data_IF_427147116749
#
_entry.id   IF_427147116749
#
_cell.length_a   1.000
_cell.length_b   1.000
_cell.length_c   1.000
_cell.angle_alpha   90.00
_cell.angle_beta   90.00
_cell.angle_gamma   90.00
#
_symmetry.space_group_name_H-M   'P 1'
#
loop_
_entity.id
_entity.type
_entity.pdbx_description
1 polymer ?
#
# COMPACT_ATOMS: atom_id res chain seq x y z
N UNK A 1 9.39 8.30 4.47
CA UNK A 1 10.99 8.81 4.60
C UNK A 1 11.44 7.87 3.31
N UNK A 2 11.24 6.65 2.95
CA UNK A 2 11.88 5.94 2.03
C UNK A 2 11.01 6.32 0.73
N UNK A 3 9.61 6.57 0.46
CA UNK A 3 9.19 6.92 -0.62
C UNK A 3 9.51 7.92 -1.62
N UNK A 4 9.60 9.19 -0.56
CA UNK A 4 9.84 10.24 -1.73
C UNK A 4 11.24 10.49 -1.31
N UNK A 5 12.06 9.22 -1.68
CA UNK A 5 13.68 8.91 -1.81
C UNK A 5 14.22 8.28 -3.07
N UNK A 6 13.35 7.54 -3.28
CA UNK A 6 13.42 6.18 -4.33
C UNK A 6 11.75 6.63 -5.47
N UNK A 7 11.32 7.59 -5.07
CA UNK A 7 10.13 7.74 -6.27
C UNK A 7 10.75 8.52 -7.43
N UNK A 8 11.60 7.58 -8.64
CA UNK A 8 12.28 8.93 -9.68
C UNK A 8 11.55 8.34 -10.75
N UNK A 9 10.43 7.51 -10.92
CA UNK A 9 9.78 7.22 -11.87
C UNK A 9 8.08 7.08 -11.66
N UNK A 10 7.22 8.33 -11.69
CA UNK A 10 6.32 8.04 -10.94
C UNK A 10 5.40 7.43 -11.92
N UNK A 11 5.48 6.55 -13.18
CA UNK A 11 4.76 6.26 -13.70
C UNK A 11 5.01 4.44 -12.94
N UNK A 12 6.37 4.27 -12.76
CA UNK A 12 6.44 3.13 -12.00
C UNK A 12 5.56 2.26 -10.28
N UNK A 13 5.02 3.57 -10.39
CA UNK A 13 4.30 3.56 -8.62
C UNK A 13 3.27 2.81 -9.04
N UNK A 14 2.87 1.82 -7.93
CA UNK A 14 1.49 0.97 -7.91
C UNK A 14 1.65 -0.03 -6.92
N UNK A 15 1.11 -0.53 -5.71
CA UNK A 15 0.76 -1.23 -4.88
C UNK A 15 2.24 -1.17 -4.21
N UNK A 16 2.72 0.05 -3.78
CA UNK A 16 3.81 -0.17 -3.02
C UNK A 16 4.90 0.32 -3.60
N UNK A 17 5.10 -0.10 -4.67
CA UNK A 17 5.85 -0.17 -5.63
C UNK A 17 6.76 0.67 -6.54
N UNK A 18 8.17 1.21 -6.37
CA UNK A 18 8.32 2.55 -6.86
C UNK A 18 9.81 2.13 -7.53
N UNK A 19 10.33 2.96 -8.64
CA UNK A 19 11.62 3.06 -9.00
C UNK A 19 12.70 4.13 -9.11
N UNK A 20 13.89 3.26 -8.28
CA UNK A 20 15.04 5.00 -8.16
C UNK A 20 15.51 5.10 -9.27
N UNK A 21 16.80 6.23 -9.27
CA UNK A 21 17.02 6.51 -10.29
C UNK A 21 18.01 5.82 -11.15
N UNK A 22 18.54 4.95 -10.52
CA UNK A 22 19.52 3.42 -11.51
C UNK A 22 18.24 2.23 -11.79
N UNK A 23 16.99 2.45 -12.26
CA UNK A 23 15.86 1.71 -12.37
C UNK A 23 15.61 0.44 -11.58
N UNK A 24 16.17 0.33 -10.33
CA UNK A 24 15.77 -0.87 -9.73
C UNK A 24 14.66 -0.57 -9.31
N UNK A 25 14.21 -1.25 -9.07
CA UNK A 25 12.52 -1.57 -8.51
C UNK A 25 12.38 -1.71 -6.86
N UNK A 26 11.77 -1.12 -5.72
CA UNK A 26 11.70 -1.41 -4.92
C UNK A 26 9.80 -1.32 -4.35
N UNK A 27 10.01 -2.18 -3.41
CA UNK A 27 9.00 -2.36 -2.57
C UNK A 27 8.64 -1.68 -1.43
N UNK A 28 7.76 -0.90 -0.63
CA UNK A 28 7.81 -0.36 0.43
C UNK A 28 6.60 -0.95 0.97
N UNK A 29 6.79 -1.83 2.13
CA UNK A 29 5.37 -2.50 2.93
C UNK A 29 5.57 -2.18 4.34
N UNK A 30 4.65 -1.62 4.63
CA UNK A 30 4.60 -1.42 6.10
C UNK A 30 4.69 -2.61 7.31
N UNK A 31 5.81 -2.37 8.03
CA UNK A 31 5.90 -4.03 9.30
C UNK A 31 4.30 -4.13 9.62
N UNK A 32 3.59 -3.53 9.72
CA UNK A 32 2.17 -4.24 10.21
C UNK A 32 1.09 -4.91 9.43
N UNK A 33 1.46 -4.77 8.18
CA UNK A 33 0.95 -5.05 6.81
C UNK A 33 0.28 -6.49 6.86
N UNK A 34 0.74 -7.18 7.48
CA UNK A 34 0.47 -8.88 8.06
C UNK A 34 -0.34 -8.66 9.08
N UNK A 35 -0.70 -7.74 9.54
CA UNK A 35 -1.72 -7.12 10.67
C UNK A 35 -3.02 -7.18 10.02
N UNK A 36 -3.01 -6.12 9.17
CA UNK A 36 -3.98 -5.67 8.22
C UNK A 36 -4.88 -6.38 7.50
N UNK A 37 -4.22 -7.73 6.78
CA UNK A 37 -4.38 -8.47 6.19
C UNK A 37 -4.94 -9.66 6.98
N UNK A 38 -4.81 -9.96 8.49
CA UNK A 38 -5.31 -10.54 9.36
C UNK A 38 -6.74 -10.80 9.53
N UNK A 39 -7.64 -10.85 9.13
CA UNK A 39 -9.17 -10.80 9.32
C UNK A 39 -10.14 -11.82 8.85
N UNK A 40 -11.10 -11.45 8.68
CA UNK A 40 -12.42 -12.32 7.79
C UNK A 40 -12.17 -11.77 6.70
N UNK A 41 -12.42 -12.84 5.42
CA UNK A 41 -12.21 -12.56 3.87
C UNK A 41 -12.95 -11.37 3.66
N UNK A 42 -14.25 -11.20 4.14
CA UNK A 42 -14.78 -9.43 4.16
C UNK A 42 -13.84 -8.47 4.26
N UNK A 43 -13.16 -9.09 5.42
CA UNK A 43 -12.15 -7.82 5.56
C UNK A 43 -11.02 -7.14 4.68
N UNK A 44 -10.37 -8.68 4.59
CA UNK A 44 -9.66 -8.49 3.75
C UNK A 44 -9.69 -8.30 2.34
N UNK A 45 -11.21 -8.45 1.79
CA UNK A 45 -11.53 -8.10 0.61
C UNK A 45 -11.35 -6.65 0.38
N UNK A 46 -12.37 -5.89 1.59
CA UNK A 46 -12.06 -4.35 1.43
C UNK A 46 -10.78 -3.48 1.90
N UNK A 47 -9.51 -4.74 2.54
CA UNK A 47 -8.63 -3.80 2.37
C UNK A 47 -7.70 -4.43 1.30
N UNK A 48 -8.32 -5.51 0.39
CA UNK A 48 -7.70 -5.64 -0.77
C UNK A 48 -7.87 -4.39 -2.13
N UNK A 49 -9.15 -4.10 -1.93
CA UNK A 49 -9.94 -3.23 -2.85
C UNK A 49 -9.15 -1.43 -3.00
N UNK A 50 -9.21 -1.36 -1.51
CA UNK A 50 -8.74 0.00 -0.83
C UNK A 50 -6.71 -0.13 -1.41
N UNK A 51 -6.69 -1.31 -1.35
CA UNK A 51 -4.95 -1.71 -1.69
C UNK A 51 -4.33 -1.48 -3.49
N UNK A 52 -5.29 -2.16 -4.13
CA UNK A 52 -5.39 -1.97 -5.40
C UNK A 52 -5.13 -0.67 -5.99
N UNK A 53 -6.02 0.24 -5.46
CA UNK A 53 -5.97 1.45 -5.84
C UNK A 53 -4.50 2.70 -5.22
N UNK A 54 -4.08 2.10 -4.33
CA UNK A 54 -3.39 2.94 -3.95
C UNK A 54 -1.24 2.26 -4.26
N UNK A 55 -0.95 3.92 -4.98
CA UNK A 55 0.00 3.98 -5.50
C UNK A 55 1.34 4.09 -3.71
N UNK A 56 0.86 4.26 -3.08
CA UNK A 56 1.71 4.48 -1.70
C UNK A 56 0.66 3.83 -0.52
N UNK A 57 0.87 3.13 0.37
CA UNK A 57 -0.09 2.49 1.57
C UNK A 57 0.04 3.81 2.01
N UNK A 58 -1.26 3.96 3.26
CA UNK A 58 -1.82 4.60 3.61
C UNK A 58 -2.57 3.54 4.95
N UNK A 59 -1.54 3.61 5.71
CA UNK A 59 -1.84 2.45 7.21
C UNK A 59 -3.23 2.63 7.81
N UNK A 60 -3.77 3.63 7.63
CA UNK A 60 -5.10 4.42 7.79
C UNK A 60 -6.00 4.12 7.52
N UNK A 61 -6.18 4.70 6.22
CA UNK A 61 -6.55 3.98 4.94
C UNK A 61 -7.16 2.44 5.16
N UNK A 62 -6.09 2.15 5.01
CA UNK A 62 -6.29 0.51 5.03
C UNK A 62 -6.53 -0.01 5.99
N UNK A 63 -7.02 0.62 7.58
CA UNK A 63 -7.56 -0.25 8.90
C UNK A 63 -8.84 0.66 8.53
N UNK A 64 -8.79 1.65 8.26
CA UNK A 64 -10.39 2.28 7.84
C UNK A 64 -11.07 1.19 6.96
N UNK A 65 -10.78 1.05 6.00
CA UNK A 65 -11.07 -0.18 4.54
C UNK A 65 -11.30 -1.81 5.37
N UNK A 66 -10.50 -1.72 6.50
CA UNK A 66 -10.83 -3.38 7.08
C UNK A 66 -12.15 -3.31 7.96
N UNK A 67 -12.08 -2.12 8.81
CA UNK A 67 -13.15 -2.01 9.72
C UNK A 67 -14.50 -1.51 8.67
N UNK A 68 -14.67 -1.16 7.71
CA UNK A 68 -15.07 -0.51 6.82
C UNK A 68 -15.66 0.94 6.90
N UNK A 69 -15.01 1.52 7.15
CA UNK A 69 -15.06 2.99 7.69
C UNK A 69 -14.94 3.78 6.78
N UNK A 70 -15.10 3.27 5.21
CA UNK A 70 -14.71 4.18 4.30
C UNK A 70 -16.25 4.69 3.46
N UNK A 71 -16.25 6.14 4.06
CA UNK A 71 -17.54 6.22 3.48
C UNK A 71 -16.83 7.24 2.36
#
# INVERSE_FOLDING_TARGET
YYWDKLSFVSEAEQCGWIKDKYGLSWQIVPSNMDEIFNGTDEEVKRVTEAFLNMKKFDLKILEKARKGELH
#
